data_IF_550620331022
#
_entry.id   IF_550620331022
#
_cell.length_a   1.000
_cell.length_b   1.000
_cell.length_c   1.000
_cell.angle_alpha   90.00
_cell.angle_beta   90.00
_cell.angle_gamma   90.00
#
_symmetry.space_group_name_H-M   'P 1'
#
loop_
_entity.id
_entity.type
_entity.pdbx_description
1 polymer ?
#
# COMPACT_ATOMS: atom_id res chain seq x y z
N UNK A 1 7.27 -13.82 -8.55
CA UNK A 1 5.93 -12.60 -8.52
C UNK A 1 4.99 -13.73 -6.79
N UNK A 2 4.20 -12.93 -6.58
CA UNK A 2 3.43 -12.91 -5.18
C UNK A 2 1.97 -13.46 -5.87
N UNK A 3 1.63 -15.00 -6.04
CA UNK A 3 0.71 -15.78 -6.84
C UNK A 3 -0.66 -15.17 -5.75
N UNK A 4 -0.81 -14.65 -4.77
CA UNK A 4 -1.98 -14.49 -4.04
C UNK A 4 -1.35 -12.80 -3.53
N UNK A 5 -2.30 -12.32 -3.81
CA UNK A 5 -1.82 -10.58 -3.55
C UNK A 5 -2.90 -9.89 -2.68
N UNK A 6 -4.24 -10.07 -3.13
CA UNK A 6 -5.40 -10.14 -2.35
C UNK A 6 -6.46 -10.56 -1.57
N UNK A 7 -6.72 -11.88 -2.82
CA UNK A 7 -7.50 -12.61 -2.97
C UNK A 7 -7.33 -14.27 -3.09
N UNK A 8 -7.74 -14.92 -3.05
CA UNK A 8 -7.94 -16.61 -3.26
C UNK A 8 -8.23 -16.74 -4.30
N UNK A 9 -8.96 -16.12 -5.27
CA UNK A 9 -9.30 -15.76 -6.34
C UNK A 9 -8.74 -15.71 -7.65
N UNK A 10 -7.50 -14.56 -6.98
CA UNK A 10 -6.27 -14.65 -8.15
C UNK A 10 -5.69 -15.80 -8.74
N UNK A 11 -5.65 -16.30 -7.13
CA UNK A 11 -4.85 -18.02 -7.74
C UNK A 11 -5.48 -19.19 -8.13
N UNK A 12 -6.67 -19.04 -8.46
CA UNK A 12 -7.65 -19.98 -9.21
C UNK A 12 -7.39 -19.19 -10.58
N UNK A 13 -7.55 -18.08 -11.30
CA UNK A 13 -7.48 -17.21 -11.85
C UNK A 13 -6.23 -17.83 -12.74
N UNK A 14 -5.44 -17.50 -12.19
CA UNK A 14 -3.79 -18.19 -12.76
C UNK A 14 -3.92 -19.86 -12.68
N UNK A 15 -3.81 -20.16 -11.87
CA UNK A 15 -3.96 -21.93 -12.24
C UNK A 15 -5.12 -22.55 -13.36
N UNK A 16 -6.27 -21.37 -13.48
CA UNK A 16 -7.44 -21.97 -14.69
C UNK A 16 -6.51 -21.48 -16.17
N UNK A 17 -5.62 -20.27 -16.10
CA UNK A 17 -5.18 -20.32 -17.35
C UNK A 17 -3.63 -21.63 -17.38
N UNK A 18 -2.71 -21.43 -16.41
CA UNK A 18 -1.81 -22.46 -16.35
C UNK A 18 -1.84 -23.79 -16.19
N UNK A 19 -2.84 -24.59 -15.56
CA UNK A 19 -3.71 -25.92 -15.77
C UNK A 19 -4.92 -25.79 -15.84
N UNK A 20 -5.43 -25.55 -16.56
CA UNK A 20 -7.06 -25.84 -16.69
C UNK A 20 -7.27 -27.06 -15.82
N UNK A 21 -8.44 -27.30 -14.99
CA UNK A 21 -9.49 -27.66 -14.55
C UNK A 21 -8.62 -28.19 -13.07
N UNK A 22 -7.45 -28.30 -12.78
CA UNK A 22 -6.60 -28.74 -11.55
C UNK A 22 -7.43 -28.04 -10.10
N UNK A 23 -7.59 -26.67 -10.01
CA UNK A 23 -8.98 -26.27 -8.73
C UNK A 23 -10.35 -26.02 -9.02
N UNK A 24 -10.90 -26.99 -10.00
CA UNK A 24 -12.33 -26.87 -10.57
C UNK A 24 -12.52 -26.15 -11.15
N UNK A 25 -14.01 -25.58 -11.56
CA UNK A 25 -14.66 -24.20 -11.95
C UNK A 25 -14.61 -23.41 -10.63
N UNK A 26 -14.81 -21.94 -11.35
CA UNK A 26 -15.37 -21.07 -10.53
C UNK A 26 -15.90 -21.04 -9.06
N UNK A 27 -17.63 -21.43 -9.64
CA UNK A 27 -18.26 -21.84 -8.31
C UNK A 27 -17.75 -22.94 -7.30
N UNK A 28 -17.24 -23.65 -7.82
CA UNK A 28 -16.11 -24.68 -6.85
C UNK A 28 -15.51 -23.83 -5.73
N UNK A 29 -14.27 -23.02 -6.68
CA UNK A 29 -13.34 -23.06 -5.92
C UNK A 29 -13.76 -21.85 -5.09
N UNK A 30 -14.78 -21.54 -5.42
CA UNK A 30 -15.01 -20.06 -4.54
C UNK A 30 -16.29 -20.67 -3.42
N UNK A 31 -16.70 -21.37 -3.29
CA UNK A 31 -17.29 -22.36 -2.19
C UNK A 31 -16.69 -23.23 -1.04
N UNK A 32 -15.76 -23.65 -1.84
CA UNK A 32 -14.70 -24.76 -1.04
C UNK A 32 -13.43 -24.24 -0.67
N UNK A 33 -12.65 -23.21 -1.43
CA UNK A 33 -12.02 -22.79 -0.37
C UNK A 33 -12.06 -21.11 -0.15
N UNK A 34 -12.51 -20.17 -1.28
CA UNK A 34 -12.83 -19.52 -1.12
C UNK A 34 -13.68 -18.30 0.59
N UNK A 35 -14.98 -19.16 0.10
CA UNK A 35 -15.81 -18.79 1.72
C UNK A 35 -15.56 -19.57 2.54
N UNK A 36 -14.98 -20.76 2.87
CA UNK A 36 -14.69 -21.63 3.57
C UNK A 36 -13.30 -21.67 4.20
N UNK A 37 -13.21 -20.75 5.49
CA UNK A 37 -11.86 -19.99 6.20
C UNK A 37 -11.44 -21.01 6.96
N UNK A 38 -11.74 -22.74 6.85
CA UNK A 38 -11.51 -23.11 7.86
C UNK A 38 -9.75 -24.16 7.41
N UNK A 39 -9.33 -24.64 8.15
CA UNK A 39 -7.49 -25.20 8.39
C UNK A 39 -7.85 -25.93 7.26
N UNK A 40 -8.72 -26.80 7.26
CA UNK A 40 -8.96 -28.37 6.18
C UNK A 40 -9.20 -27.95 5.11
N UNK A 41 -10.13 -26.69 4.67
CA UNK A 41 -9.84 -26.49 3.26
C UNK A 41 -8.41 -25.31 2.79
N UNK A 42 -8.11 -24.88 3.67
CA UNK A 42 -6.62 -24.54 3.48
C UNK A 42 -5.47 -25.41 3.26
N UNK A 43 -5.47 -26.22 4.17
CA UNK A 43 -4.58 -27.29 4.14
C UNK A 43 -4.45 -28.24 2.81
N UNK A 44 -5.86 -28.61 2.22
CA UNK A 44 -6.19 -29.04 0.89
C UNK A 44 -5.60 -28.46 -0.48
N UNK A 45 -6.37 -26.82 -0.16
CA UNK A 45 -5.40 -26.05 -1.08
C UNK A 45 -3.94 -26.10 -1.48
N UNK A 46 -3.90 -26.06 -0.29
CA UNK A 46 -1.84 -25.85 -0.27
C UNK A 46 -1.10 -26.93 -0.54
N UNK A 47 -1.82 -28.01 -0.44
CA UNK A 47 -1.39 -29.46 -1.13
C UNK A 47 -0.97 -29.85 -2.31
N UNK A 48 -2.86 -29.38 -3.33
CA UNK A 48 -3.02 -29.26 -4.63
C UNK A 48 -1.82 -27.80 -5.25
N UNK A 49 -2.09 -26.71 -4.49
CA UNK A 49 -0.99 -25.97 -5.21
C UNK A 49 0.77 -26.00 -4.83
N UNK A 50 0.85 -26.97 -4.12
CA UNK A 50 2.54 -26.94 -3.93
C UNK A 50 3.36 -27.46 -4.66
N UNK A 51 2.63 -28.39 -5.39
CA UNK A 51 3.91 -28.80 -6.28
C UNK A 51 3.81 -27.82 -7.78
N UNK A 52 3.17 -26.87 -8.10
CA UNK A 52 3.12 -25.70 -8.98
C UNK A 52 3.80 -24.28 -8.36
N UNK A 53 3.74 -23.89 -7.33
CA UNK A 53 4.59 -22.68 -6.60
C UNK A 53 5.76 -22.97 -5.96
N UNK A 54 6.80 -22.38 -7.01
CA UNK A 54 8.05 -22.17 -6.10
C UNK A 54 7.82 -20.69 -5.40
N UNK A 55 7.95 -20.41 -4.57
CA UNK A 55 8.47 -19.46 -3.68
C UNK A 55 9.76 -19.45 -3.21
N UNK A 56 10.77 -18.38 -3.64
CA UNK A 56 12.28 -18.44 -2.76
C UNK A 56 12.19 -16.93 -1.83
N UNK A 57 12.69 -16.36 -1.16
CA UNK A 57 13.27 -15.41 -0.64
C UNK A 57 14.39 -14.82 -0.96
N UNK A 58 14.81 -14.01 -1.30
CA UNK A 58 15.72 -13.24 -1.17
C UNK A 58 17.11 -13.78 -0.32
N UNK A 59 16.89 -13.90 0.90
CA UNK A 59 17.38 -14.45 1.93
C UNK A 59 17.71 -15.91 2.41
N UNK A 60 17.18 -16.64 1.62
CA UNK A 60 17.11 -18.48 1.09
C UNK A 60 18.13 -18.49 0.28
N UNK A 61 18.46 -17.44 -1.11
CA UNK A 61 19.24 -17.87 -2.47
C UNK A 61 19.86 -17.18 -2.38
N UNK A 62 20.08 -15.84 -2.30
CA UNK A 62 21.04 -14.62 -2.34
C UNK A 62 21.78 -14.36 -1.06
N UNK A 63 22.65 -15.52 -0.40
CA UNK A 63 23.46 -15.64 0.49
C UNK A 63 24.46 -14.78 0.58
N UNK A 64 24.81 -13.98 -0.47
CA UNK A 64 26.13 -13.15 -0.78
C UNK A 64 25.32 -11.60 -0.58
N UNK A 65 24.17 -11.45 -0.25
CA UNK A 65 23.52 -10.08 0.00
C UNK A 65 23.78 -9.95 1.14
N UNK A 66 23.96 -8.66 1.72
CA UNK A 66 24.01 -8.22 3.13
C UNK A 66 23.14 -7.81 3.22
N UNK A 67 22.72 -7.93 4.98
CA UNK A 67 21.27 -8.06 5.36
C UNK A 67 20.65 -6.53 4.90
N UNK A 68 19.48 -6.57 5.19
CA UNK A 68 18.84 -5.37 4.66
C UNK A 68 18.87 -4.21 5.96
N UNK A 69 19.08 -3.54 5.66
CA UNK A 69 18.67 -1.79 6.67
C UNK A 69 17.61 -1.22 6.41
N UNK A 70 16.90 -1.36 7.27
CA UNK A 70 15.72 -0.29 7.15
C UNK A 70 15.27 0.94 8.59
N UNK A 71 15.05 1.90 7.80
CA UNK A 71 15.61 3.19 8.54
C UNK A 71 14.22 4.03 8.51
N UNK A 72 13.52 4.25 9.68
CA UNK A 72 12.30 5.46 9.48
C UNK A 72 12.83 6.57 9.87
N UNK A 73 13.13 7.48 8.45
CA UNK A 73 13.34 8.81 8.97
C UNK A 73 11.63 9.47 9.13
N UNK A 74 11.76 10.56 10.40
CA UNK A 74 10.64 11.35 10.82
C UNK A 74 10.71 12.43 10.61
N UNK A 75 9.99 13.45 9.91
CA UNK A 75 10.79 14.94 9.86
C UNK A 75 9.26 15.85 9.98
N UNK A 76 9.14 17.02 10.61
CA UNK A 76 8.15 17.75 11.49
C UNK A 76 7.40 18.71 10.19
N UNK A 77 5.68 18.55 10.32
CA UNK A 77 5.21 19.19 9.26
C UNK A 77 5.90 21.12 9.29
N UNK A 78 5.76 21.78 7.79
CA UNK A 78 5.95 23.09 8.00
C UNK A 78 4.26 24.14 8.26
N UNK A 79 4.10 25.04 8.75
CA UNK A 79 3.53 25.51 9.72
C UNK A 79 2.01 25.54 8.22
N UNK A 80 2.55 25.77 7.25
CA UNK A 80 1.41 25.76 6.38
C UNK A 80 0.81 24.50 6.07
N UNK A 81 1.63 23.31 5.90
CA UNK A 81 1.18 21.98 5.98
C UNK A 81 0.53 21.28 7.30
N UNK A 82 1.00 21.88 8.46
CA UNK A 82 0.21 21.74 9.94
C UNK A 82 -1.27 22.11 10.05
N UNK A 83 -1.32 23.83 9.47
CA UNK A 83 -2.62 24.09 9.09
C UNK A 83 -3.69 23.15 8.34
N UNK A 84 -3.33 23.15 7.02
CA UNK A 84 -3.89 22.55 5.99
C UNK A 84 -4.15 20.97 6.84
N UNK A 85 -3.29 20.46 7.55
CA UNK A 85 -3.31 19.03 7.89
C UNK A 85 -5.12 18.97 9.07
N UNK A 86 -4.98 20.04 9.47
CA UNK A 86 -5.61 20.40 11.14
C UNK A 86 -6.64 21.14 10.05
N UNK A 87 -6.64 21.35 9.54
CA UNK A 87 -8.57 21.96 8.71
C UNK A 87 -8.79 20.85 8.05
N UNK A 88 -8.07 19.50 7.51
CA UNK A 88 -8.95 18.65 6.91
C UNK A 88 -8.97 17.47 7.61
N UNK A 89 -8.10 17.67 9.00
CA UNK A 89 -8.66 16.68 10.15
C UNK A 89 -9.52 16.62 10.69
N UNK A 90 -10.31 18.26 10.65
CA UNK A 90 -11.35 18.60 12.02
C UNK A 90 -12.65 18.30 10.56
N UNK A 91 -12.30 18.23 9.26
CA UNK A 91 -13.07 18.15 7.85
C UNK A 91 -13.69 16.90 8.46
N UNK A 92 -12.61 15.37 8.17
CA UNK A 92 -13.22 14.10 8.58
C UNK A 92 -14.05 14.02 9.88
N UNK A 93 -13.46 14.18 10.99
CA UNK A 93 -13.64 14.21 12.39
C UNK A 93 -15.39 14.81 12.60
N UNK A 94 -15.68 15.81 11.74
CA UNK A 94 -17.06 15.99 11.61
C UNK A 94 -17.98 15.28 11.19
N UNK A 95 -17.29 14.30 10.20
CA UNK A 95 -18.33 13.22 9.08
C UNK A 95 -18.06 12.31 10.07
N UNK A 96 -17.40 12.30 10.89
CA UNK A 96 -17.20 10.45 11.74
C UNK A 96 -18.12 10.73 13.17
N UNK A 97 -18.41 11.84 13.48
CA UNK A 97 -18.74 12.57 14.36
C UNK A 97 -20.60 12.07 13.90
N UNK A 98 -20.69 12.04 12.81
CA UNK A 98 -22.05 11.97 12.55
C UNK A 98 -22.64 10.46 11.86
N UNK A 99 -21.45 9.49 11.92
CA UNK A 99 -21.56 8.14 11.93
C UNK A 99 -22.12 7.58 13.24
N UNK A 100 -23.62 7.24 12.99
CA UNK A 100 -23.88 6.63 14.35
C UNK A 100 -24.14 5.19 13.66
N UNK A 101 -24.10 4.41 12.94
CA UNK A 101 -24.16 2.86 12.47
C UNK A 101 -23.52 2.54 10.94
N UNK A 102 -23.47 1.29 10.66
CA UNK A 102 -22.89 0.60 9.43
C UNK A 102 -23.36 1.38 8.09
N UNK A 103 -24.59 1.70 8.12
CA UNK A 103 -25.42 1.78 6.82
C UNK A 103 -24.89 3.83 6.88
N UNK A 104 -24.93 4.41 7.84
CA UNK A 104 -24.00 5.64 7.76
C UNK A 104 -22.44 6.02 7.71
N UNK A 105 -22.00 4.64 7.73
CA UNK A 105 -20.48 4.64 8.03
C UNK A 105 -20.23 4.32 5.98
N UNK A 106 -21.36 3.53 5.73
CA UNK A 106 -21.04 2.79 4.48
C UNK A 106 -21.31 4.29 3.14
N UNK A 107 -22.44 5.14 3.76
CA UNK A 107 -22.72 6.13 2.83
C UNK A 107 -21.62 7.46 2.98
N UNK A 108 -20.89 7.38 3.94
CA UNK A 108 -19.69 8.45 3.95
C UNK A 108 -18.45 7.61 4.05
N UNK A 109 -18.28 6.91 3.98
CA UNK A 109 -17.05 5.97 3.75
C UNK A 109 -16.19 6.76 1.77
N UNK A 110 -16.56 6.50 1.49
CA UNK A 110 -16.36 8.01 0.27
C UNK A 110 -15.42 9.01 0.45
N UNK A 111 -16.52 9.82 1.31
CA UNK A 111 -15.77 10.96 1.94
C UNK A 111 -14.60 10.73 2.74
N UNK A 112 -14.87 10.20 4.09
CA UNK A 112 -13.70 9.49 4.80
C UNK A 112 -12.22 9.13 4.18
N UNK A 113 -12.64 8.18 3.07
CA UNK A 113 -11.34 7.95 2.57
C UNK A 113 -10.93 8.99 1.60
N UNK A 114 -11.74 9.76 1.01
CA UNK A 114 -10.66 10.99 0.31
C UNK A 114 -10.25 11.34 1.32
N UNK A 115 -10.98 12.03 2.27
CA UNK A 115 -10.10 12.98 3.40
C UNK A 115 -8.74 12.19 3.86
N UNK A 116 -8.87 10.76 3.94
CA UNK A 116 -7.32 10.46 4.54
C UNK A 116 -6.08 10.02 3.57
N UNK A 117 -7.05 10.29 2.04
CA UNK A 117 -5.79 10.69 0.94
C UNK A 117 -5.43 11.71 0.99
N UNK A 118 -6.60 13.32 1.08
CA UNK A 118 -5.73 14.31 1.10
C UNK A 118 -5.10 14.45 2.33
N UNK A 119 -5.11 14.02 3.67
CA UNK A 119 -4.10 13.88 4.56
C UNK A 119 -2.85 13.56 4.35
N UNK A 120 -2.65 12.46 3.45
CA UNK A 120 -1.77 11.78 2.95
C UNK A 120 -0.99 12.66 1.89
N UNK A 121 -1.38 13.15 0.83
CA UNK A 121 -1.10 14.37 0.33
C UNK A 121 -0.54 15.21 0.55
N UNK A 122 -1.03 16.32 2.03
CA UNK A 122 -0.85 17.20 2.66
C UNK A 122 0.65 16.40 3.26
N UNK A 123 0.73 15.41 4.10
CA UNK A 123 1.95 14.94 4.60
C UNK A 123 3.49 14.94 3.53
N UNK A 124 3.10 14.73 2.40
CA UNK A 124 4.18 14.45 1.43
C UNK A 124 4.36 16.00 1.23
N UNK A 125 3.38 16.62 0.15
CA UNK A 125 3.79 17.94 -0.28
C UNK A 125 2.35 19.01 -0.27
N UNK A 126 1.49 20.24 -0.23
CA UNK A 126 0.74 21.40 0.08
C UNK A 126 0.60 21.16 -0.97
N UNK A 127 1.43 21.10 -2.62
CA UNK A 127 1.25 21.37 -3.48
C UNK A 127 0.45 19.84 -4.29
N UNK A 128 0.24 18.83 -3.73
CA UNK A 128 -0.64 17.74 -4.07
C UNK A 128 -1.90 17.85 -3.83
N UNK A 129 -2.36 18.84 -2.98
CA UNK A 129 -3.66 18.90 -2.49
C UNK A 129 -4.44 20.45 -3.06
N UNK A 130 -3.19 21.48 -3.93
CA UNK A 130 -4.15 22.11 -4.75
C UNK A 130 -2.47 23.12 -5.64
N UNK A 131 -2.56 23.47 -6.16
CA UNK A 131 -1.39 23.88 -7.19
C UNK A 131 -0.65 25.29 -6.51
N UNK A 132 -1.61 26.11 -6.16
CA UNK A 132 -1.48 27.17 -5.61
C UNK A 132 -0.65 27.06 -4.24
N UNK A 133 -0.19 25.99 -3.09
CA UNK A 133 0.62 25.65 -2.88
C UNK A 133 1.94 25.38 -3.16
N UNK A 134 2.29 25.42 -4.60
CA UNK A 134 3.23 24.31 -5.16
C UNK A 134 4.92 25.31 -4.25
N UNK A 135 4.55 26.04 -3.95
CA UNK A 135 6.11 26.81 -3.77
C UNK A 135 6.16 27.04 -1.80
N UNK A 136 4.97 26.04 -1.54
CA UNK A 136 5.31 26.16 -0.24
C UNK A 136 6.46 25.39 0.00
N UNK A 137 7.20 25.35 1.65
CA UNK A 137 8.25 23.97 1.53
C UNK A 137 7.52 23.01 2.29
N UNK A 138 7.70 22.12 1.95
CA UNK A 138 7.78 20.39 2.36
C UNK A 138 9.16 19.46 3.03
N UNK A 139 8.58 19.97 4.96
CA UNK A 139 9.96 19.05 5.52
C UNK A 139 10.45 17.79 5.12
N UNK A 140 9.31 16.77 4.46
CA UNK A 140 9.47 15.11 4.10
C UNK A 140 10.42 15.81 2.79
N UNK A 141 10.19 16.45 1.96
CA UNK A 141 10.65 16.63 0.21
C UNK A 141 12.70 17.23 0.74
N UNK A 142 12.46 18.78 1.55
CA UNK A 142 13.88 19.07 1.81
C UNK A 142 14.58 17.55 2.58
N UNK A 143 13.95 17.35 3.26
CA UNK A 143 14.80 16.17 4.14
C UNK A 143 15.01 14.90 3.07
N UNK A 144 14.67 14.32 2.11
CA UNK A 144 14.89 13.52 1.15
C UNK A 144 16.14 13.95 0.12
N UNK A 145 15.81 15.21 -0.34
CA UNK A 145 16.72 15.77 -0.73
C UNK A 145 18.35 15.93 -0.39
N UNK A 146 18.33 16.42 1.28
CA UNK A 146 19.64 16.24 1.85
C UNK A 146 19.92 14.45 1.66
N UNK A 147 19.16 13.58 2.22
CA UNK A 147 19.89 12.28 1.81
C UNK A 147 19.80 12.15 0.66
N UNK A 148 19.34 12.37 -0.43
CA UNK A 148 20.14 12.13 -2.06
C UNK A 148 21.54 12.50 -2.35
N UNK A 149 21.37 13.89 -1.71
CA UNK A 149 22.91 14.42 -1.94
C UNK A 149 23.75 13.68 -1.39
N UNK A 150 23.71 13.12 0.19
CA UNK A 150 24.89 12.83 0.65
C UNK A 150 24.94 11.20 -0.08
N UNK A 151 23.98 10.80 -0.40
CA UNK A 151 24.23 9.08 -1.14
C UNK A 151 25.03 9.79 -2.60
N UNK A 152 24.51 10.87 -3.15
CA UNK A 152 24.93 10.43 -4.48
C UNK A 152 26.78 11.24 -4.08
N UNK A 153 26.64 12.48 -3.14
CA UNK A 153 28.54 12.71 -2.91
C UNK A 153 29.18 11.44 -2.53
N UNK A 154 28.39 10.32 -2.14
CA UNK A 154 29.03 8.82 -1.70
C UNK A 154 29.30 7.63 -2.66
N UNK A 155 28.58 7.89 -4.14
CA UNK A 155 28.71 7.23 -5.21
C UNK A 155 27.73 6.18 -4.84
N UNK A 156 26.20 6.22 -4.17
CA UNK A 156 25.39 5.20 -4.10
C UNK A 156 24.55 5.52 -5.57
N UNK A 157 23.91 4.60 -5.46
CA UNK A 157 22.55 3.83 -6.62
C UNK A 157 21.30 4.33 -5.76
N UNK A 158 20.63 5.27 -5.80
CA UNK A 158 19.21 5.31 -5.51
C UNK A 158 18.17 5.28 -6.05
N UNK A 159 16.91 4.63 -5.70
CA UNK A 159 15.48 4.31 -6.32
C UNK A 159 14.99 5.24 -5.56
N UNK A 160 13.99 6.36 -5.67
CA UNK A 160 12.95 7.00 -5.02
C UNK A 160 11.52 6.22 -5.45
N UNK A 161 10.54 6.26 -4.63
CA UNK A 161 9.44 5.39 -4.54
C UNK A 161 8.22 6.54 -4.00
N UNK A 162 7.44 7.06 -5.17
CA UNK A 162 6.08 7.20 -4.17
C UNK A 162 4.88 7.09 -4.66
N UNK A 163 4.07 6.85 -3.85
CA UNK A 163 2.93 6.46 -3.92
C UNK A 163 2.41 8.08 -4.79
N UNK A 164 2.74 8.83 -4.99
CA UNK A 164 1.74 10.26 -5.70
C UNK A 164 3.31 10.65 -6.60
N UNK A 165 2.75 10.38 -8.32
CA UNK A 165 3.34 10.28 -8.98
C UNK A 165 3.94 11.60 -9.72
N UNK A 166 3.18 12.67 -9.54
CA UNK A 166 3.01 14.01 -9.28
C UNK A 166 4.34 14.56 -8.40
N UNK A 167 4.24 13.91 -7.19
CA UNK A 167 5.52 14.26 -6.31
C UNK A 167 7.11 13.78 -7.50
N UNK A 168 6.85 12.97 -8.49
CA UNK A 168 8.08 12.90 -9.00
C UNK A 168 8.48 13.39 -10.08
N UNK A 169 7.47 14.73 -10.60
CA UNK A 169 7.33 15.32 -11.88
C UNK A 169 8.42 16.38 -11.21
#
# INVERSE_FOLDING_TARGET
GTPIENRLLDVWSLMSFAMPGILGDRKYFREHFDRRKDNQSQTRLTARLRPFLLRRTKGEVALDLPPKIEEDVFSEMEDVQKQLYQEELERIQKVLLGVENDASLRKNSFVILQGLMRLRQICCHPGLLDSKYRREPSSKLNGLFYLLDQLHEEGHKVLVFSQFVSMLD
#
